data_IF_328627888372
#
_entry.id   IF_328627888372
#
_cell.length_a   1.000
_cell.length_b   1.000
_cell.length_c   1.000
_cell.angle_alpha   90.00
_cell.angle_beta   90.00
_cell.angle_gamma   90.00
#
_symmetry.space_group_name_H-M   'P 1'
#
loop_
_entity.id
_entity.type
_entity.pdbx_description
1 polymer ?
#
# COMPACT_ATOMS: atom_id res chain seq x y z
N UNK A 1 17.19 2.96 -7.39
CA UNK A 1 16.45 3.00 -8.12
C UNK A 1 15.07 3.72 -8.04
N UNK A 2 14.40 3.85 -8.82
CA UNK A 2 12.82 4.41 -8.30
C UNK A 2 12.15 3.36 -7.77
N UNK A 3 11.12 4.03 -6.69
CA UNK A 3 10.22 3.04 -6.10
C UNK A 3 9.04 3.39 -6.98
N UNK A 4 8.85 2.06 -7.96
CA UNK A 4 7.86 2.29 -8.97
C UNK A 4 6.02 2.17 -7.91
N UNK A 5 4.96 2.37 -9.00
CA UNK A 5 4.03 1.83 -8.74
C UNK A 5 3.62 0.39 -9.15
N UNK A 6 4.43 -0.27 -9.73
CA UNK A 6 4.16 -1.82 -10.40
C UNK A 6 4.91 -2.58 -9.15
N UNK A 7 6.13 -1.62 -8.72
CA UNK A 7 6.82 -2.11 -7.57
C UNK A 7 5.85 -2.30 -6.20
N UNK A 8 5.30 -1.35 -5.85
CA UNK A 8 4.49 -1.35 -4.32
C UNK A 8 2.92 -2.16 -4.49
N UNK A 9 2.62 -2.08 -6.11
CA UNK A 9 1.56 -3.13 -6.50
C UNK A 9 1.75 -4.60 -6.09
N UNK A 10 2.67 -4.95 -6.48
CA UNK A 10 3.52 -6.24 -6.52
C UNK A 10 3.41 -6.41 -4.84
N UNK A 11 4.13 -6.24 -4.13
CA UNK A 11 4.76 -5.96 -3.18
C UNK A 11 3.47 -6.37 -2.31
N UNK A 12 2.00 -5.06 -2.00
CA UNK A 12 1.17 -4.82 -2.00
C UNK A 12 0.24 -6.61 -2.29
N UNK A 13 0.67 -6.50 -3.01
CA UNK A 13 -0.81 -8.25 -3.07
C UNK A 13 0.01 -9.61 -2.50
N UNK A 14 1.76 -9.14 -2.43
CA UNK A 14 2.51 -10.13 -1.51
C UNK A 14 1.86 -10.10 0.17
N UNK A 15 1.82 -9.10 0.43
CA UNK A 15 1.49 -8.76 1.86
C UNK A 15 0.30 -8.97 2.07
N UNK A 16 -0.97 -9.51 1.03
CA UNK A 16 -2.14 -9.95 1.37
C UNK A 16 -1.93 -11.19 1.41
N UNK A 17 -1.02 -11.59 0.52
CA UNK A 17 -1.24 -13.46 0.61
C UNK A 17 -0.52 -13.68 1.83
N UNK A 18 0.26 -13.05 2.06
CA UNK A 18 0.94 -13.13 3.60
C UNK A 18 0.13 -13.56 4.67
N UNK A 19 -1.29 -13.27 3.94
CA UNK A 19 -2.45 -13.26 5.66
C UNK A 19 -2.78 -11.59 5.60
N UNK A 20 -4.46 -11.56 5.23
CA UNK A 20 -5.02 -10.03 5.29
C UNK A 20 -5.36 -9.97 6.94
N UNK A 21 -4.29 -9.02 7.54
CA UNK A 21 -4.25 -8.34 8.59
C UNK A 21 -4.26 -6.91 8.04
N UNK A 22 -4.94 -6.01 8.18
CA UNK A 22 -5.50 -4.19 8.55
C UNK A 22 -3.98 -3.85 8.91
N UNK A 23 -3.83 -3.63 10.52
CA UNK A 23 -2.98 -3.78 10.95
C UNK A 23 -1.57 -3.35 10.73
N UNK A 24 -1.34 -4.59 10.22
CA UNK A 24 0.31 -5.22 10.31
C UNK A 24 0.13 -4.39 8.50
N UNK A 25 -0.38 -4.32 7.42
CA UNK A 25 -0.46 -4.13 6.13
C UNK A 25 -0.30 -2.35 6.37
N UNK A 26 -0.94 -1.97 7.16
CA UNK A 26 -0.79 -0.17 7.18
C UNK A 26 0.32 -0.02 8.00
N UNK A 27 0.75 -0.72 9.07
CA UNK A 27 2.03 -0.68 9.41
C UNK A 27 3.54 -0.83 8.02
N UNK A 28 3.06 -2.08 7.35
CA UNK A 28 4.18 -2.06 6.79
C UNK A 28 4.29 -0.97 5.37
N UNK A 29 2.93 -0.53 4.95
CA UNK A 29 3.25 0.55 4.00
C UNK A 29 3.80 2.04 4.91
N UNK A 30 3.16 2.24 6.25
CA UNK A 30 3.88 3.23 6.87
C UNK A 30 5.42 3.39 6.79
N UNK A 31 5.94 2.10 6.82
CA UNK A 31 7.56 1.75 7.22
C UNK A 31 8.01 2.13 5.49
N UNK A 32 7.48 1.72 4.77
CA UNK A 32 7.75 1.72 3.40
C UNK A 32 7.94 3.34 3.12
N UNK A 33 7.08 3.67 3.07
CA UNK A 33 7.24 5.54 3.08
C UNK A 33 8.26 6.01 3.49
N UNK A 34 8.69 5.77 4.70
CA UNK A 34 9.61 5.91 5.48
C UNK A 34 11.07 5.61 4.79
N UNK A 35 11.00 4.43 4.68
CA UNK A 35 12.69 3.79 3.93
C UNK A 35 12.79 4.45 2.53
N UNK A 36 11.59 4.55 2.16
CA UNK A 36 11.35 4.72 0.79
C UNK A 36 12.13 5.99 0.37
N UNK A 37 11.32 7.47 1.31
CA UNK A 37 10.95 8.69 1.25
C UNK A 37 11.84 9.46 -0.01
N UNK A 38 13.29 9.06 -0.27
CA UNK A 38 13.84 9.67 -1.32
C UNK A 38 14.04 9.05 -2.92
N UNK A 39 12.99 7.77 -2.30
CA UNK A 39 12.89 6.46 -3.60
C UNK A 39 11.88 6.80 -4.69
N UNK A 40 10.29 7.12 -3.90
CA UNK A 40 9.20 7.62 -4.33
C UNK A 40 8.44 8.86 -5.06
N UNK A 41 7.94 9.05 -5.55
CA UNK A 41 7.11 10.36 -6.54
C UNK A 41 6.30 10.17 -5.36
N UNK A 42 6.08 11.82 -5.22
CA UNK A 42 4.69 12.12 -3.93
C UNK A 42 3.45 11.42 -4.90
N UNK A 43 3.35 11.49 -5.99
CA UNK A 43 1.62 10.80 -6.27
C UNK A 43 2.15 9.41 -5.57
N UNK A 44 2.84 8.54 -5.48
CA UNK A 44 3.47 7.18 -5.37
C UNK A 44 3.02 7.45 -3.60
N UNK A 45 3.41 8.50 -3.25
CA UNK A 45 3.62 8.64 -1.66
C UNK A 45 2.38 8.82 -1.18
N UNK A 46 1.53 9.50 -1.76
CA UNK A 46 0.05 9.57 -1.54
C UNK A 46 -0.76 8.09 -1.51
N UNK A 47 -0.37 7.57 -2.64
CA UNK A 47 -1.06 5.72 -2.57
C UNK A 47 -0.52 5.11 -1.45
N UNK A 48 0.43 4.82 -0.99
CA UNK A 48 1.44 4.27 -0.13
C UNK A 48 0.44 5.03 1.71
N UNK A 49 0.57 5.77 1.61
CA UNK A 49 -0.41 6.66 2.97
C UNK A 49 -1.54 5.89 3.00
N UNK A 50 -2.32 5.85 1.73
CA UNK A 50 -3.65 5.45 1.53
C UNK A 50 -4.00 4.05 2.41
N UNK A 51 -2.74 3.13 2.02
CA UNK A 51 -2.83 1.98 2.72
C UNK A 51 -2.32 2.03 4.03
N UNK A 52 -1.67 3.24 4.62
CA UNK A 52 -0.67 3.40 6.21
C UNK A 52 -2.06 3.40 6.90
N UNK A 53 -3.18 4.15 6.31
CA UNK A 53 -3.91 4.70 7.42
C UNK A 53 -5.45 3.97 7.98
N UNK A 54 -5.18 3.06 6.87
CA UNK A 54 -6.23 1.67 6.97
C UNK A 54 -6.48 1.04 8.83
N UNK A 55 -5.52 0.89 9.34
CA UNK A 55 -5.60 0.90 10.53
C UNK A 55 -6.11 2.15 11.62
N UNK A 56 -6.55 3.53 11.02
CA UNK A 56 -6.92 4.34 12.27
C UNK A 56 -8.39 4.79 11.96
N UNK A 57 -9.33 3.69 11.52
CA UNK A 57 -10.47 4.13 11.70
C UNK A 57 -11.20 2.86 10.56
N UNK A 58 -12.30 2.17 10.97
CA UNK A 58 -13.24 1.84 10.03
C UNK A 58 -13.88 2.77 8.81
N UNK A 59 -13.17 3.75 8.37
CA UNK A 59 -13.95 4.65 7.42
C UNK A 59 -12.60 4.98 6.24
N UNK A 60 -11.44 4.38 7.08
CA UNK A 60 -10.16 3.86 5.77
C UNK A 60 -10.05 2.62 6.02
N UNK A 61 -10.74 1.53 6.54
CA UNK A 61 -10.20 0.37 6.29
C UNK A 61 -10.91 -0.24 4.66
N UNK A 62 -9.96 -0.94 4.05
CA UNK A 62 -10.88 -1.99 3.25
C UNK A 62 -10.52 -3.23 3.38
N UNK A 63 -11.92 -3.73 2.78
CA UNK A 63 -11.71 -5.16 2.83
C UNK A 63 -10.76 -5.76 1.82
N UNK A 64 -10.09 -6.91 1.88
CA UNK A 64 -9.46 -7.87 1.39
C UNK A 64 -9.37 -7.42 -0.56
N UNK A 65 -10.98 -7.96 -0.58
CA UNK A 65 -11.62 -7.55 -2.29
C UNK A 65 -11.42 -6.12 -2.69
N UNK A 66 -11.54 -5.00 -1.52
CA UNK A 66 -11.09 -3.66 -2.14
C UNK A 66 -9.54 -3.41 -2.11
N UNK A 67 -9.02 -4.04 -1.27
CA UNK A 67 -7.18 -3.78 -1.23
C UNK A 67 -6.93 -4.26 -2.39
N UNK A 68 -6.87 -5.79 -2.73
CA UNK A 68 -7.12 -6.48 -3.85
C UNK A 68 -6.65 -5.46 -5.40
N UNK A 69 -8.18 -4.68 -5.61
CA UNK A 69 -8.58 -4.09 -6.35
C UNK A 69 -7.82 -2.79 -6.87
N UNK A 70 -7.64 -2.23 -5.71
CA UNK A 70 -6.32 -0.89 -5.33
C UNK A 70 -5.47 -1.56 -5.93
N UNK A 71 -4.74 -2.48 -5.31
CA UNK A 71 -3.35 -2.93 -5.88
C UNK A 71 -3.41 -3.38 -7.67
N UNK A 72 -4.48 -4.02 -7.99
CA UNK A 72 -4.90 -4.73 -9.69
C UNK A 72 -4.52 -3.01 -10.23
N UNK A 73 -5.24 -2.18 -10.04
CA UNK A 73 -6.02 -0.38 -10.72
C UNK A 73 -4.00 0.21 -10.63
N UNK A 74 -3.17 -0.23 -9.71
CA UNK A 74 -2.02 0.55 -9.66
C UNK A 74 -0.72 0.19 -10.54
N UNK A 75 -1.00 -1.51 -11.14
CA UNK A 75 -0.33 -2.04 -12.63
C UNK A 75 -0.64 -1.16 -13.66
N UNK A 76 -2.01 -0.57 -13.91
CA UNK A 76 -2.50 -0.31 -15.14
C UNK A 76 -2.65 1.00 -15.23
N UNK A 77 -2.14 2.10 -14.29
CA UNK A 77 -2.15 3.23 -14.42
C UNK A 77 -0.43 3.59 -15.10
#
# INVERSE_FOLDING_TARGET
MRYSKEKFARELKQEIRNGFDVSRISQWAYMLSIDRHREISPELDRLIQIVAVMDEGPEFEFSEDELVQFANDLEIS
#
